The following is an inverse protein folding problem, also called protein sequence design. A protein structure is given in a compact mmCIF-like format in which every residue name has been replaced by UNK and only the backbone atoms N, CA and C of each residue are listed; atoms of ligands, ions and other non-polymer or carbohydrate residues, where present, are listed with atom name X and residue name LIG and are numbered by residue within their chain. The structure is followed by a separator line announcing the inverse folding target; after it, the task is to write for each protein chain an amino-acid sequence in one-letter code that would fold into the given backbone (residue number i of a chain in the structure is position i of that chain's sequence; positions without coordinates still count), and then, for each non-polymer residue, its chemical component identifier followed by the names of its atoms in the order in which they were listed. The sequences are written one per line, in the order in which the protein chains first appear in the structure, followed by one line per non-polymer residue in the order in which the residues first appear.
data_IF_051157462366
#
_entry.id   IF_051157462366
#
_cell.length_a   1.000
_cell.length_b   1.000
_cell.length_c   1.000
_cell.angle_alpha   90.00
_cell.angle_beta   90.00
_cell.angle_gamma   90.00
#
_symmetry.space_group_name_H-M   'P 1'
#
loop_
_entity.id
_entity.type
_entity.pdbx_description
1 polymer ?
#
# COMPACT_ATOMS: atom_id res chain seq x y z
N UNK A 1 20.96 1.23 -38.63
CA UNK A 1 21.30 0.01 -39.05
C UNK A 1 21.38 -1.25 -37.89
N UNK A 2 20.69 -2.18 -38.00
CA UNK A 2 21.14 -3.48 -37.14
C UNK A 2 22.27 -4.28 -37.22
N UNK A 3 23.14 -4.69 -36.47
CA UNK A 3 24.32 -5.40 -37.05
C UNK A 3 23.82 -7.13 -37.14
N UNK A 4 25.07 -7.54 -38.14
CA UNK A 4 24.98 -8.75 -38.47
C UNK A 4 25.01 -9.86 -37.50
N UNK A 5 25.90 -9.39 -36.44
CA UNK A 5 25.54 -10.21 -34.76
C UNK A 5 24.16 -10.40 -34.33
N UNK A 6 23.32 -9.25 -33.93
CA UNK A 6 22.10 -8.97 -34.16
C UNK A 6 20.94 -9.92 -35.31
N UNK A 7 21.12 -9.83 -36.34
CA UNK A 7 20.58 -10.35 -37.59
C UNK A 7 20.91 -12.03 -37.52
N UNK A 8 21.76 -12.44 -36.94
CA UNK A 8 21.97 -13.53 -36.77
C UNK A 8 21.38 -14.43 -35.66
N UNK A 9 21.15 -13.69 -34.36
CA UNK A 9 20.88 -13.97 -33.08
C UNK A 9 19.27 -14.36 -33.39
N UNK A 10 18.86 -12.64 -34.28
CA UNK A 10 17.25 -12.81 -34.39
C UNK A 10 16.51 -14.16 -34.98
N UNK A 11 17.22 -14.77 -36.19
CA UNK A 11 16.98 -16.11 -37.08
C UNK A 11 17.47 -16.84 -36.34
N UNK A 12 18.49 -17.48 -35.07
CA UNK A 12 18.47 -18.19 -33.95
C UNK A 12 17.11 -18.29 -33.50
N UNK A 13 16.60 -17.24 -32.69
CA UNK A 13 15.46 -17.36 -32.30
C UNK A 13 14.33 -16.98 -32.33
N UNK A 14 13.97 -17.12 -33.61
CA UNK A 14 12.91 -17.00 -34.48
C UNK A 14 12.59 -18.61 -35.02
N UNK A 15 13.90 -19.49 -34.53
CA UNK A 15 13.98 -21.27 -34.83
C UNK A 15 13.29 -21.49 -34.07
N UNK A 16 13.22 -20.57 -32.48
CA UNK A 16 13.29 -21.40 -31.39
C UNK A 16 11.66 -20.89 -31.06
N UNK A 17 11.57 -19.65 -31.29
CA UNK A 17 10.43 -19.00 -31.32
C UNK A 17 9.06 -19.42 -32.55
N UNK A 18 8.78 -20.63 -32.66
CA UNK A 18 7.64 -20.58 -33.26
C UNK A 18 6.38 -20.13 -32.45
N UNK A 19 5.64 -19.47 -32.64
CA UNK A 19 4.52 -19.14 -32.09
C UNK A 19 3.36 -20.31 -32.00
N UNK A 20 2.25 -20.73 -31.60
CA UNK A 20 1.07 -21.47 -30.94
C UNK A 20 1.05 -22.01 -32.61
N UNK A 21 0.95 -23.21 -33.10
CA UNK A 21 0.56 -24.02 -33.96
C UNK A 21 -0.89 -24.40 -34.34
N UNK A 22 -1.05 -25.00 -33.18
CA UNK A 22 -2.52 -25.82 -32.48
C UNK A 22 -3.51 -24.56 -32.61
N UNK A 23 -4.98 -24.71 -32.84
CA UNK A 23 -5.60 -24.15 -32.97
C UNK A 23 -6.70 -23.67 -31.50
N UNK A 24 -5.95 -24.69 -30.66
CA UNK A 24 -5.95 -24.46 -28.72
C UNK A 24 -5.08 -23.53 -28.49
N UNK A 25 -3.28 -23.64 -28.82
CA UNK A 25 -2.46 -23.06 -28.55
C UNK A 25 -2.62 -21.51 -29.37
N UNK A 26 -3.25 -21.19 -30.39
CA UNK A 26 -3.83 -19.76 -30.64
C UNK A 26 -4.59 -19.09 -30.05
N UNK A 27 -5.84 -20.13 -29.73
CA UNK A 27 -6.93 -19.32 -28.45
C UNK A 27 -6.41 -19.08 -27.19
N UNK A 28 -5.62 -20.19 -26.65
CA UNK A 28 -4.51 -19.94 -25.55
C UNK A 28 -4.17 -18.67 -25.53
N UNK A 29 -3.26 -18.41 -26.95
CA UNK A 29 -2.14 -17.31 -26.79
C UNK A 29 -3.12 -16.11 -27.44
N UNK A 30 -4.32 -16.21 -27.85
CA UNK A 30 -5.09 -14.93 -27.85
C UNK A 30 -5.78 -14.29 -26.53
N UNK A 31 -5.38 -15.13 -25.65
CA UNK A 31 -6.28 -14.43 -24.20
C UNK A 31 -5.19 -13.99 -23.32
N UNK A 32 -3.89 -14.41 -23.88
CA UNK A 32 -2.52 -13.55 -23.37
C UNK A 32 -2.82 -12.31 -23.41
N UNK A 33 -3.03 -11.63 -25.09
CA UNK A 33 -3.03 -10.27 -25.34
C UNK A 33 -4.72 -9.34 -24.19
N UNK A 34 -5.43 -10.62 -23.53
CA UNK A 34 -6.21 -10.12 -23.06
C UNK A 34 -6.08 -9.09 -21.70
N UNK A 35 -5.81 -7.61 -21.81
CA UNK A 35 -5.51 -6.88 -20.74
C UNK A 35 -6.68 -6.50 -19.56
N UNK A 36 -7.94 -6.49 -20.33
CA UNK A 36 -8.83 -5.70 -19.19
C UNK A 36 -10.81 -7.16 -19.71
N UNK A 37 -10.43 -7.37 -20.73
CA UNK A 37 -12.03 -8.31 -21.05
C UNK A 37 -13.03 -7.41 -21.89
N UNK A 38 -13.05 -6.07 -21.35
CA UNK A 38 -14.34 -5.23 -21.27
C UNK A 38 -14.84 -4.88 -22.90
N UNK A 39 -14.20 -5.56 -23.71
CA UNK A 39 -14.30 -5.19 -25.40
C UNK A 39 -14.41 -6.65 -25.93
N UNK A 40 -14.36 -7.94 -25.18
CA UNK A 40 -14.80 -9.26 -25.97
C UNK A 40 -15.93 -9.46 -26.40
N UNK A 41 -16.09 -8.87 -27.89
CA UNK A 41 -17.41 -8.55 -28.65
C UNK A 41 -17.54 -10.22 -28.76
N UNK A 42 -17.37 -11.19 -28.57
CA UNK A 42 -17.85 -12.52 -28.99
C UNK A 42 -17.44 -14.11 -28.77
N UNK A 43 -16.41 -14.48 -27.80
CA UNK A 43 -16.24 -15.54 -27.35
C UNK A 43 -16.43 -16.26 -26.30
N UNK A 44 -16.56 -15.26 -25.15
CA UNK A 44 -17.12 -16.19 -24.34
C UNK A 44 -17.53 -15.02 -22.83
N UNK A 45 -19.06 -15.31 -22.63
CA UNK A 45 -19.27 -14.18 -21.61
C UNK A 45 -18.33 -14.32 -20.16
N UNK A 46 -17.55 -15.24 -20.07
CA UNK A 46 -16.74 -15.79 -18.58
C UNK A 46 -15.37 -15.60 -19.20
N UNK A 47 -14.35 -14.93 -18.54
CA UNK A 47 -12.69 -14.79 -18.69
C UNK A 47 -12.09 -16.51 -18.03
N UNK A 48 -10.93 -16.39 -18.40
CA UNK A 48 -10.43 -17.95 -18.57
C UNK A 48 -10.09 -18.10 -16.98
N UNK A 49 -10.00 -17.14 -15.96
CA UNK A 49 -9.98 -17.19 -14.45
C UNK A 49 -11.27 -17.14 -14.14
N UNK A 50 -12.45 -17.11 -14.09
CA UNK A 50 -13.79 -16.78 -13.87
C UNK A 50 -14.64 -18.25 -13.95
N UNK A 51 -15.52 -18.51 -13.07
CA UNK A 51 -15.76 -19.89 -13.43
C UNK A 51 -17.78 -19.63 -14.25
N UNK A 52 -17.50 -20.13 -14.91
CA UNK A 52 -18.92 -20.53 -15.60
C UNK A 52 -20.22 -20.79 -14.85
N UNK A 53 -19.68 -21.72 -13.92
CA UNK A 53 -21.02 -22.49 -13.30
C UNK A 53 -21.34 -21.06 -12.25
N UNK A 54 -20.34 -20.07 -12.23
CA UNK A 54 -20.67 -18.69 -11.16
C UNK A 54 -21.54 -17.76 -11.37
N UNK A 55 -21.60 -17.73 -12.87
CA UNK A 55 -22.31 -17.06 -13.82
C UNK A 55 -23.77 -17.72 -14.19
N UNK A 56 -24.00 -18.98 -14.52
CA UNK A 56 -25.05 -20.01 -14.78
C UNK A 56 -25.55 -19.63 -13.48
N UNK A 57 -25.23 -19.66 -11.89
CA UNK A 57 -25.77 -19.55 -10.73
C UNK A 57 -26.65 -18.36 -10.73
N UNK A 58 -25.83 -17.26 -10.86
CA UNK A 58 -26.56 -16.08 -10.79
C UNK A 58 -27.14 -15.65 -12.17
N UNK A 59 -27.34 -15.76 -13.13
CA UNK A 59 -28.21 -16.21 -14.26
C UNK A 59 -29.64 -16.87 -13.60
N UNK A 60 -29.61 -17.69 -13.32
CA UNK A 60 -30.58 -18.65 -12.35
C UNK A 60 -31.07 -18.09 -11.32
N UNK A 61 -30.29 -17.26 -10.68
CA UNK A 61 -31.01 -16.77 -9.35
C UNK A 61 -31.94 -15.73 -9.74
N UNK A 62 -31.27 -14.18 -10.55
CA UNK A 62 -32.62 -13.66 -11.17
C UNK A 62 -33.40 -14.16 -12.33
N UNK A 63 -33.31 -15.32 -12.84
CA UNK A 63 -34.54 -15.74 -13.48
C UNK A 63 -35.31 -16.28 -12.49
N UNK A 64 -35.41 -16.75 -11.24
CA UNK A 64 -35.99 -17.44 -9.95
C UNK A 64 -36.34 -16.36 -9.47
N UNK A 65 -35.81 -15.20 -9.01
CA UNK A 65 -36.44 -14.06 -8.22
C UNK A 65 -37.09 -12.91 -9.24
N UNK A 66 -37.07 -13.03 -10.54
CA UNK A 66 -38.13 -11.78 -11.60
C UNK A 66 -38.90 -12.90 -11.32
N UNK A 67 -39.11 -14.19 -12.23
CA UNK A 67 -40.02 -15.19 -12.50
C UNK A 67 -40.85 -15.16 -14.10
N UNK A 68 -39.89 -14.50 -14.69
CA UNK A 68 -40.38 -14.00 -16.61
C UNK A 68 -41.03 -15.00 -17.52
N UNK A 69 -42.11 -14.12 -17.25
CA UNK A 69 -43.56 -15.16 -18.04
C UNK A 69 -43.82 -15.82 -19.49
N UNK A 70 -42.90 -15.26 -20.47
CA UNK A 70 -42.36 -15.37 -21.54
C UNK A 70 -40.89 -14.98 -22.12
N UNK A 71 -40.45 -15.67 -23.05
CA UNK A 71 -39.16 -15.43 -23.28
C UNK A 71 -38.59 -14.12 -23.72
N UNK A 72 -39.63 -13.20 -24.00
CA UNK A 72 -38.98 -11.90 -24.10
C UNK A 72 -38.58 -11.06 -22.88
N UNK A 73 -39.26 -11.41 -21.54
CA UNK A 73 -39.28 -11.04 -20.47
C UNK A 73 -37.78 -11.97 -19.94
N UNK A 74 -37.55 -13.35 -20.13
CA UNK A 74 -36.47 -14.20 -20.04
C UNK A 74 -35.36 -13.28 -20.47
N UNK A 75 -35.59 -12.85 -21.65
CA UNK A 75 -33.85 -12.48 -22.72
C UNK A 75 -33.71 -11.49 -21.32
N UNK A 76 -34.71 -10.45 -21.28
CA UNK A 76 -34.47 -9.32 -20.80
C UNK A 76 -33.40 -9.44 -19.38
N UNK A 77 -34.16 -10.29 -18.46
CA UNK A 77 -33.54 -10.91 -17.29
C UNK A 77 -32.22 -11.56 -17.40
N UNK A 78 -31.81 -12.43 -18.21
CA UNK A 78 -31.02 -13.19 -18.49
C UNK A 78 -29.65 -11.38 -19.12
N UNK A 79 -30.00 -10.79 -19.77
CA UNK A 79 -29.28 -10.01 -20.65
C UNK A 79 -28.50 -8.40 -18.66
N UNK A 80 -29.74 -8.66 -18.01
CA UNK A 80 -29.73 -7.81 -17.23
C UNK A 80 -28.57 -8.47 -16.08
N UNK A 81 -28.61 -9.87 -15.88
CA UNK A 81 -27.77 -10.36 -15.21
C UNK A 81 -26.38 -10.36 -15.46
N UNK A 82 -25.98 -10.47 -16.26
CA UNK A 82 -24.67 -10.40 -17.92
C UNK A 82 -23.99 -9.17 -17.83
N UNK A 83 -24.98 -8.01 -17.58
CA UNK A 83 -24.49 -6.47 -17.46
C UNK A 83 -24.19 -6.41 -16.13
N UNK A 84 -24.96 -6.95 -15.11
CA UNK A 84 -24.77 -6.86 -13.44
C UNK A 84 -23.00 -7.89 -13.44
N UNK A 85 -22.91 -8.42 -13.52
CA UNK A 85 -21.48 -9.79 -14.03
C UNK A 85 -20.23 -8.63 -14.36
N UNK A 86 -20.67 -8.09 -15.41
CA UNK A 86 -19.82 -7.18 -16.48
C UNK A 86 -19.54 -5.74 -15.51
N UNK A 87 -20.48 -5.68 -14.56
CA UNK A 87 -19.93 -4.59 -13.64
C UNK A 87 -19.01 -5.15 -12.69
N UNK A 88 -19.71 -5.75 -11.91
CA UNK A 88 -18.83 -6.86 -11.05
C UNK A 88 -17.20 -6.94 -11.31
N UNK A 89 -17.27 -7.36 -12.65
CA UNK A 89 -15.42 -7.53 -13.03
C UNK A 89 -15.47 -6.02 -13.31
N UNK A 90 -15.81 -5.14 -13.56
CA UNK A 90 -15.16 -3.68 -13.87
C UNK A 90 -14.50 -3.20 -12.62
N UNK A 91 -15.49 -3.23 -11.94
CA UNK A 91 -14.84 -2.96 -10.07
C UNK A 91 -13.96 -3.45 -9.65
N UNK A 92 -13.97 -5.17 -9.62
CA UNK A 92 -12.70 -6.47 -9.18
C UNK A 92 -11.33 -5.56 -9.71
N UNK A 93 -12.04 -5.27 -10.84
CA UNK A 93 -10.40 -4.78 -12.02
C UNK A 93 -10.09 -3.44 -11.16
N UNK A 94 -10.88 -2.63 -11.49
CA UNK A 94 -10.47 -1.48 -10.56
C UNK A 94 -9.84 -1.33 -9.32
N UNK A 95 -10.63 -1.73 -8.53
CA UNK A 95 -9.47 -1.86 -7.09
C UNK A 95 -8.36 -2.86 -7.13
N UNK A 96 -8.61 -3.98 -8.30
CA UNK A 96 -6.73 -4.46 -8.07
C UNK A 96 -5.76 -3.59 -8.92
N UNK A 97 -6.42 -2.68 -9.92
CA UNK A 97 -5.31 -1.79 -10.42
C UNK A 97 -5.26 -0.69 -9.29
N UNK A 98 -5.70 -0.09 -8.43
CA UNK A 98 -5.73 1.07 -7.32
C UNK A 98 -4.55 0.10 -6.63
N UNK A 99 -4.84 -1.35 -6.05
CA UNK A 99 -4.19 -1.29 -5.14
C UNK A 99 -3.18 -1.48 -5.35
N UNK A 100 -2.70 -2.20 -7.01
CA UNK A 100 -1.39 -2.16 -7.54
C UNK A 100 -0.67 -0.72 -7.59
N UNK A 101 -1.55 0.40 -8.08
CA UNK A 101 -1.08 1.39 -7.99
C UNK A 101 -0.19 2.04 -6.69
N UNK A 102 -1.15 1.33 -5.21
CA UNK A 102 -0.52 2.27 -4.24
C UNK A 102 0.93 1.29 -3.79
N UNK A 103 0.34 -0.15 -4.10
CA UNK A 103 1.82 -1.03 -3.57
C UNK A 103 3.19 -0.61 -4.50
N UNK A 104 3.08 -0.01 -5.62
CA UNK A 104 4.08 0.52 -6.28
C UNK A 104 4.68 1.38 -6.05
N UNK A 105 3.40 2.37 -5.62
CA UNK A 105 3.94 3.86 -4.80
C UNK A 105 4.57 3.90 -3.88
N UNK A 106 4.21 3.04 -2.54
CA UNK A 106 4.85 2.33 -1.65
C UNK A 106 6.45 1.85 -2.07
N UNK A 107 6.94 1.07 -3.13
CA UNK A 107 8.06 0.35 -3.24
C UNK A 107 8.61 1.02 -3.77
N UNK A 108 8.51 2.45 -4.16
CA UNK A 108 9.62 3.25 -4.88
C UNK A 108 9.54 3.99 -4.22
N UNK A 109 8.93 4.83 -2.77
CA UNK A 109 9.13 5.34 -1.86
C UNK A 109 10.00 4.67 -1.41
N UNK A 110 10.20 3.37 -0.84
CA UNK A 110 10.87 3.04 -0.05
C UNK A 110 12.40 2.74 -0.75
N UNK A 111 12.10 2.29 -1.78
CA UNK A 111 13.46 2.18 -2.84
C UNK A 111 14.02 3.84 -2.99
N UNK A 112 13.78 4.54 -3.11
CA UNK A 112 14.01 5.78 -2.63
C UNK A 112 14.96 6.53 -1.75
N UNK A 113 14.36 5.69 -0.85
CA UNK A 113 15.12 5.86 0.77
C UNK A 113 15.96 5.24 0.86
N UNK A 114 16.45 3.89 0.35
CA UNK A 114 16.89 3.24 0.57
C UNK A 114 18.33 3.53 -0.32
N UNK A 115 18.42 4.23 -1.63
CA UNK A 115 18.90 4.67 -2.63
C UNK A 115 19.68 6.14 -2.01
N UNK A 116 19.13 7.12 -1.01
CA UNK A 116 19.97 7.62 -0.14
C UNK A 116 20.55 7.52 0.61
N UNK A 117 20.14 6.42 1.25
CA UNK A 117 21.03 5.83 2.87
C UNK A 117 22.08 4.94 2.01
N UNK A 118 22.14 4.33 0.99
CA UNK A 118 22.96 3.86 -0.03
C UNK A 118 24.42 5.03 -0.52
N UNK A 119 23.81 6.07 -0.50
CA UNK A 119 24.56 7.28 -1.14
C UNK A 119 25.28 8.34 -0.19
N UNK A 120 24.25 8.39 1.46
CA UNK A 120 25.02 9.25 2.03
C UNK A 120 25.96 8.10 3.55
N UNK A 121 25.19 6.71 3.62
CA UNK A 121 26.47 5.84 3.93
C UNK A 121 27.88 5.55 3.62
N UNK A 122 27.76 5.89 2.23
CA UNK A 122 29.45 5.92 1.52
C UNK A 122 29.75 7.04 1.72
N UNK A 123 29.43 8.58 1.86
CA UNK A 123 29.89 9.78 1.82
C UNK A 123 30.23 9.67 2.82
N UNK A 124 29.82 9.23 4.02
CA UNK A 124 30.12 9.51 5.79
C UNK A 124 30.96 8.87 5.84
N UNK A 125 31.82 7.53 5.06
CA UNK A 125 32.50 6.65 5.43
C UNK A 125 33.82 7.32 4.07
N UNK A 126 33.75 8.26 3.35
CA UNK A 126 34.75 8.04 2.12
C UNK A 126 35.69 9.12 2.80
N UNK A 127 36.66 8.36 2.48
CA UNK A 127 38.05 8.98 2.99
C UNK A 127 38.78 9.88 1.99
N UNK A 128 38.41 11.21 1.97
CA UNK A 128 38.93 11.98 0.33
C UNK A 128 40.48 12.01 0.22
N UNK A 129 41.71 11.28 1.77
CA UNK A 129 43.27 11.65 1.16
C UNK A 129 43.91 12.98 0.84
N UNK A 130 44.57 12.78 0.53
CA UNK A 130 46.14 14.01 -0.07
C UNK A 130 45.49 14.48 -1.38
N UNK A 131 44.27 15.83 -1.77
CA UNK A 131 44.34 16.07 -2.83
C UNK A 131 45.42 16.61 -3.44
N UNK A 132 45.83 16.61 -4.85
CA UNK A 132 46.92 16.97 -5.31
C UNK A 132 46.45 18.49 -6.30
N UNK A 133 45.74 18.41 -6.66
CA UNK A 133 44.52 19.52 -7.02
C UNK A 133 43.52 20.40 -6.38
N UNK A 134 43.29 21.27 -6.58
CA UNK A 134 41.30 21.49 -6.19
C UNK A 134 40.54 21.03 -6.46
N UNK A 135 40.88 20.57 -7.67
CA UNK A 135 39.11 19.53 -8.33
C UNK A 135 39.79 17.91 -8.35
N UNK A 136 40.57 17.72 -7.36
CA UNK A 136 41.23 16.17 -7.38
C UNK A 136 39.95 16.00 -5.88
N UNK A 137 38.70 15.94 -6.37
CA UNK A 137 37.34 15.29 -5.41
C UNK A 137 36.56 15.17 -5.70
N UNK A 138 35.59 14.92 -4.87
CA UNK A 138 33.88 14.56 -5.05
C UNK A 138 33.67 16.01 -5.55
N UNK A 139 31.91 16.60 -6.14
CA UNK A 139 31.32 17.27 -6.28
C UNK A 139 30.75 17.75 -4.93
N UNK A 140 31.11 17.65 -3.86
CA UNK A 140 30.38 17.51 -2.55
C UNK A 140 30.85 17.61 -1.37
N UNK A 141 30.76 18.65 -0.23
CA UNK A 141 31.22 19.06 0.96
C UNK A 141 31.11 17.63 1.92
N UNK A 142 32.30 17.66 2.00
CA UNK A 142 32.46 16.40 3.18
C UNK A 142 32.22 17.06 4.76
N UNK A 143 30.97 16.87 5.28
CA UNK A 143 30.36 17.03 6.55
C UNK A 143 29.89 15.97 7.02
N UNK A 144 30.25 15.23 7.58
CA UNK A 144 30.08 14.34 8.59
C UNK A 144 28.21 14.53 8.85
N UNK A 145 28.54 15.50 9.93
CA UNK A 145 27.57 15.98 10.43
C UNK A 145 25.90 16.04 9.74
N UNK A 146 25.90 16.73 8.43
CA UNK A 146 25.09 16.56 7.64
C UNK A 146 24.86 15.70 6.95
N UNK A 147 26.07 14.34 6.94
CA UNK A 147 25.54 12.87 6.53
C UNK A 147 24.68 12.19 7.46
N UNK A 148 25.24 12.42 9.13
CA UNK A 148 23.99 11.44 9.53
C UNK A 148 22.94 12.08 10.06
N UNK A 149 22.48 13.51 9.72
CA UNK A 149 21.34 14.64 9.72
C UNK A 149 20.47 13.56 8.64
N UNK A 150 21.26 13.44 7.44
CA UNK A 150 20.67 12.88 6.41
C UNK A 150 20.15 11.87 6.33
N UNK A 151 20.84 10.65 7.78
CA UNK A 151 20.22 9.26 7.58
C UNK A 151 19.32 9.41 8.08
N UNK A 152 19.28 10.36 9.14
CA UNK A 152 18.03 10.85 10.48
C UNK A 152 16.61 10.82 9.88
N UNK A 153 16.87 11.17 8.73
CA UNK A 153 16.14 11.59 7.63
C UNK A 153 14.71 10.67 7.58
N UNK A 154 15.13 9.11 8.04
CA UNK A 154 14.24 8.35 7.42
C UNK A 154 14.27 7.08 8.52
N UNK A 155 13.55 5.77 8.58
CA UNK A 155 13.47 4.64 8.80
C UNK A 155 14.85 4.06 8.76
N UNK A 156 15.07 3.65 7.39
CA UNK A 156 15.46 2.85 6.52
C UNK A 156 17.15 3.65 7.04
N UNK A 157 17.39 4.95 7.37
CA UNK A 157 18.81 5.58 7.41
C UNK A 157 19.04 5.46 9.01
N UNK A 158 17.91 5.45 9.90
CA UNK A 158 18.33 5.88 11.88
C UNK A 158 18.50 3.84 11.76
N UNK A 159 18.07 2.86 11.19
CA UNK A 159 18.10 1.71 11.28
C UNK A 159 19.51 1.54 10.71
N UNK A 160 20.09 1.69 9.43
CA UNK A 160 21.33 1.89 9.27
C UNK A 160 22.35 2.37 10.01
N UNK A 161 22.40 3.62 10.78
CA UNK A 161 23.40 4.02 11.79
C UNK A 161 23.02 3.10 12.95
N UNK A 162 21.96 2.11 13.43
CA UNK A 162 21.88 1.64 14.78
C UNK A 162 23.02 0.15 13.84
N UNK A 163 22.73 -0.26 13.52
CA UNK A 163 23.57 -1.35 12.81
C UNK A 163 25.21 -1.16 12.86
N UNK A 164 25.93 0.47 12.41
CA UNK A 164 26.60 0.53 12.65
C UNK A 164 27.52 0.77 13.93
N UNK A 165 26.41 1.32 14.77
CA UNK A 165 26.60 1.63 16.23
C UNK A 165 26.66 0.27 17.24
N UNK A 166 26.28 -0.59 16.52
CA UNK A 166 26.02 -2.43 16.81
C UNK A 166 27.41 -2.61 16.57
N UNK A 167 27.49 -2.43 15.56
CA UNK A 167 29.35 -2.72 14.94
C UNK A 167 30.35 -2.25 15.80
N UNK A 168 30.54 -1.30 16.57
CA UNK A 168 31.47 -0.33 16.78
C UNK A 168 31.05 -0.84 18.48
N UNK A 169 30.18 -1.31 19.47
CA UNK A 169 29.73 -2.19 20.92
C UNK A 169 30.24 -3.13 20.35
N UNK A 170 30.28 -4.27 19.37
CA UNK A 170 30.57 -5.25 19.26
C UNK A 170 32.02 -5.35 19.23
N UNK A 171 32.89 -4.52 18.82
CA UNK A 171 34.01 -4.11 18.44
C UNK A 171 34.63 -3.58 19.66
N UNK A 172 34.52 -3.01 20.75
CA UNK A 172 34.89 -2.69 21.41
C UNK A 172 34.47 -3.91 22.44
N UNK A 173 33.34 -4.64 22.86
CA UNK A 173 33.33 -5.53 24.00
C UNK A 173 34.46 -6.83 23.69
N UNK A 174 34.31 -6.47 22.12
CA UNK A 174 35.21 -8.34 21.81
C UNK A 174 36.93 -8.09 22.38
N UNK A 175 37.49 -6.95 22.77
CA UNK A 175 38.39 -6.28 23.13
C UNK A 175 39.80 -6.97 22.14
N UNK A 176 39.13 -6.63 20.53
CA UNK A 176 40.17 -7.05 20.27
C UNK A 176 40.59 -5.60 19.30
N UNK A 177 41.98 -5.20 18.36
CA UNK A 177 42.61 -4.17 18.35
C UNK A 177 41.76 -3.84 17.35
N UNK A 178 42.05 -2.21 17.81
CA UNK A 178 41.33 -1.27 16.88
C UNK A 178 42.07 -1.13 15.36
N UNK A 179 41.61 -0.73 14.15
CA UNK A 179 42.02 -0.74 13.36
C UNK A 179 42.12 1.02 12.93
N UNK A 180 42.68 1.44 11.88
CA UNK A 180 42.63 2.99 11.92
C UNK A 180 41.19 3.01 11.25
N UNK A 181 40.59 2.40 10.52
CA UNK A 181 39.32 2.29 10.10
C UNK A 181 38.13 2.46 11.09
N UNK A 182 38.40 1.49 11.93
CA UNK A 182 36.95 1.76 13.10
C UNK A 182 37.57 3.29 13.65
N UNK A 183 38.87 3.33 14.42
CA UNK A 183 38.41 4.95 14.70
C UNK A 183 38.06 6.22 13.81
N UNK A 184 38.02 6.08 12.44
CA UNK A 184 37.57 6.81 11.74
C UNK A 184 35.92 6.45 11.33
N UNK A 185 35.27 5.40 11.70
CA UNK A 185 34.10 5.53 11.53
C UNK A 185 33.16 5.74 12.54
N UNK A 186 33.79 5.53 13.85
CA UNK A 186 33.55 5.94 15.42
C UNK A 186 33.39 7.56 15.26
N UNK A 187 34.30 8.04 15.06
CA UNK A 187 34.32 9.74 14.52
C UNK A 187 33.16 10.46 13.55
N UNK A 188 33.44 9.66 12.75
CA UNK A 188 32.14 10.32 11.66
C UNK A 188 30.55 9.53 11.67
N UNK A 189 30.54 8.82 12.41
CA UNK A 189 29.61 7.82 12.92
C UNK A 189 28.40 9.08 14.15
N UNK A 190 29.55 9.51 15.47
CA UNK A 190 29.16 10.83 16.10
C UNK A 190 29.11 12.29 14.84
N UNK A 191 28.98 12.02 13.89
CA UNK A 191 28.57 13.11 12.37
C UNK A 191 29.68 14.77 12.69
N UNK A 192 31.03 13.95 13.29
CA UNK A 192 32.59 14.83 13.51
C UNK A 192 33.42 14.28 12.81
N UNK A 193 34.18 15.61 12.58
CA UNK A 193 35.38 15.14 11.97
C UNK A 193 37.00 15.15 12.66
N UNK A 194 37.60 14.47 12.68
CA UNK A 194 38.95 13.68 13.64
C UNK A 194 39.64 14.78 13.80
N UNK A 195 40.11 15.99 12.92
CA UNK A 195 40.60 17.06 13.08
C UNK A 195 39.68 17.84 14.69
N UNK A 196 38.63 17.69 14.97
CA UNK A 196 38.12 18.31 15.58
C UNK A 196 38.57 18.22 17.00
N UNK A 197 38.91 16.85 17.15
CA UNK A 197 39.80 16.26 18.83
C UNK A 197 40.15 17.43 19.33
N UNK A 198 41.06 18.52 18.54
CA UNK A 198 42.18 20.12 19.49
C UNK A 198 40.94 20.53 20.39
N UNK A 199 39.08 21.18 19.63
CA UNK A 199 39.18 21.74 19.99
C UNK A 199 37.43 21.32 21.13
N UNK A 200 37.21 20.33 20.19
CA UNK A 200 35.75 19.49 21.53
C UNK A 200 36.36 18.37 22.24
N UNK A 201 36.06 18.80 23.09
CA UNK A 201 36.33 17.87 24.63
C UNK A 201 36.01 16.53 24.60
N UNK A 202 34.65 15.96 24.05
CA UNK A 202 34.83 15.23 24.18
C UNK A 202 35.21 14.01 23.02
N UNK A 203 35.69 14.83 21.76
CA UNK A 203 36.07 13.90 20.99
C UNK A 203 38.02 13.82 21.42
N UNK A 204 38.43 14.61 21.83
CA UNK A 204 39.60 14.58 22.79
C UNK A 204 39.51 13.17 23.52
N UNK A 205 38.62 13.02 24.68
CA UNK A 205 38.70 12.09 25.46
C UNK A 205 38.59 10.44 24.69
N UNK A 206 38.11 10.91 23.64
CA UNK A 206 37.94 9.38 22.96
C UNK A 206 39.22 9.35 22.26
N UNK A 207 40.04 10.34 21.98
CA UNK A 207 41.29 9.71 21.37
C UNK A 207 42.48 9.53 22.76
N UNK A 208 42.19 10.50 23.71
CA UNK A 208 42.92 9.55 25.20
C UNK A 208 42.69 8.40 25.43
N UNK A 209 41.21 8.20 25.29
CA UNK A 209 40.92 6.43 25.96
C UNK A 209 41.57 5.62 24.84
N UNK A 210 41.37 5.98 23.40
CA UNK A 210 42.45 5.14 22.69
C UNK A 210 44.09 5.18 22.53
N UNK A 211 44.57 6.17 23.02
CA UNK A 211 45.89 6.37 23.46
C UNK A 211 46.00 5.77 25.33
N UNK A 212 45.35 5.58 26.47
CA UNK A 212 45.66 5.10 27.15
C UNK A 212 45.01 3.12 27.09
N UNK A 213 44.03 3.21 25.93
CA UNK A 213 44.17 1.25 25.43
C UNK A 213 45.65 0.86 25.20
N UNK A 214 46.16 1.55 24.03
CA UNK A 214 47.09 1.41 23.36
C UNK A 214 48.33 2.39 23.21
N UNK A 215 49.47 2.69 23.53
CA UNK A 215 50.42 3.44 23.44
C UNK A 215 50.14 4.20 21.80
N UNK A 216 50.27 5.37 22.04
CA UNK A 216 50.57 6.30 20.39
C UNK A 216 49.30 6.12 19.43
N UNK A 217 48.61 5.48 19.84
CA UNK A 217 47.11 4.90 19.07
C UNK A 217 46.75 5.94 18.81
N UNK A 218 45.70 7.06 19.79
CA UNK A 218 45.36 8.03 19.62
C UNK A 218 46.00 9.07 18.65
N UNK A 219 47.22 9.41 19.29
CA UNK A 219 48.09 10.36 18.58
C UNK A 219 47.97 10.60 16.82
N UNK A 220 48.76 8.89 17.12
CA UNK A 220 48.71 8.39 15.83
C UNK A 220 47.86 8.36 14.29
N UNK A 221 46.52 8.15 15.02
CA UNK A 221 45.29 8.46 14.11
C UNK A 221 45.53 9.95 14.13
N UNK A 222 45.52 10.59 14.83
CA UNK A 222 45.03 12.13 14.67
C UNK A 222 45.99 12.61 13.77
N UNK A 223 47.38 12.27 14.10
CA UNK A 223 48.54 12.57 12.75
C UNK A 223 48.47 12.26 11.61
N UNK A 224 47.79 11.06 11.13
CA UNK A 224 47.45 10.36 9.99
C UNK A 224 46.12 11.00 9.61
N UNK A 225 45.07 11.83 10.00
CA UNK A 225 44.32 12.29 10.08
C UNK A 225 44.71 13.59 9.16
N UNK A 226 45.69 14.40 10.32
CA UNK A 226 46.04 15.31 9.54
C UNK A 226 46.97 15.05 8.05
N UNK A 227 47.51 14.48 8.20
CA UNK A 227 48.18 14.44 6.76
C UNK A 227 47.61 14.40 5.87
N UNK A 228 46.25 13.33 5.89
CA UNK A 228 45.44 12.88 4.86
C UNK A 228 44.58 14.26 4.51
N UNK A 229 44.40 15.15 5.64
CA UNK A 229 43.09 16.22 5.05
C UNK A 229 43.72 17.13 4.30
N UNK A 230 42.89 17.22 3.07
CA UNK A 230 43.17 18.36 1.82
C UNK A 230 43.65 20.03 2.85
N UNK A 231 44.18 20.70 1.91
CA UNK A 231 45.43 21.64 2.22
C UNK A 231 43.98 23.05 1.92
N UNK A 232 42.58 23.06 1.85
CA UNK A 232 41.44 23.79 1.22
C UNK A 232 40.48 23.27 2.29
N UNK A 233 40.83 22.43 3.35
CA UNK A 233 40.07 22.75 4.63
C UNK A 233 40.54 24.15 5.14
N UNK A 234 39.02 24.98 5.96
CA UNK A 234 39.49 26.61 6.00
C UNK A 234 40.18 26.81 6.73
N UNK A 235 41.01 25.64 8.15
CA UNK A 235 41.57 25.71 9.12
C UNK A 235 43.03 25.11 8.83
N UNK A 236 43.88 25.47 7.76
CA UNK A 236 45.22 25.25 7.63
C UNK A 236 45.70 23.64 8.08
N UNK A 237 45.12 22.41 7.50
CA UNK A 237 45.74 21.48 8.41
C UNK A 237 46.83 21.39 9.14
N UNK A 238 47.56 21.47 8.25
CA UNK A 238 49.50 21.74 8.46
C UNK A 238 49.68 22.04 9.62
N UNK A 239 49.13 23.15 9.80
CA UNK A 239 49.65 24.14 11.71
C UNK A 239 48.66 23.59 12.37
N UNK A 240 47.54 22.65 12.21
CA UNK A 240 47.42 22.39 13.65
C UNK A 240 47.85 21.65 14.49
N UNK A 241 48.03 21.38 15.93
CA UNK A 241 49.12 20.36 16.45
C UNK A 241 48.30 19.42 17.22
N UNK A 242 48.35 18.57 18.07
CA UNK A 242 47.85 17.81 18.97
C UNK A 242 47.77 18.06 20.45
N UNK A 243 46.63 17.81 20.92
CA UNK A 243 46.80 18.75 22.30
C UNK A 243 45.87 18.01 23.48
N UNK A 244 46.04 17.84 24.49
CA UNK A 244 45.26 17.20 25.33
C UNK A 244 44.88 18.18 26.14
N UNK A 245 43.41 18.56 26.01
CA UNK A 245 42.40 19.21 26.18
C UNK A 245 41.18 19.39 27.80
N UNK A 246 41.52 17.60 27.85
CA UNK A 246 41.01 16.93 28.76
C UNK A 246 41.76 15.90 29.64
N UNK A 247 41.61 15.61 30.96
CA UNK A 247 42.29 14.23 31.37
C UNK A 247 42.25 12.98 30.90
N UNK A 248 43.59 12.28 30.98
CA UNK A 248 43.43 10.78 30.40
C UNK A 248 42.56 10.17 31.08
N UNK A 249 41.80 9.26 30.57
CA UNK A 249 41.40 7.99 31.10
C UNK A 249 42.29 7.05 32.44
N UNK A 250 42.09 7.15 33.30
CA UNK A 250 43.20 6.56 34.75
C UNK A 250 43.60 5.06 34.12
N UNK A 251 42.75 4.07 33.68
CA UNK A 251 43.01 2.95 33.12
C UNK A 251 42.25 2.03 31.59
N UNK A 252 42.79 1.14 31.37
CA UNK A 252 42.17 1.15 29.86
C UNK A 252 41.03 0.59 30.27
N UNK A 253 40.73 0.03 31.30
CA UNK A 253 39.11 -0.28 31.49
C UNK A 253 38.13 0.37 31.44
N UNK A 254 38.74 1.78 31.91
CA UNK A 254 37.91 3.07 32.40
C UNK A 254 37.74 3.60 30.78
N UNK A 255 39.04 3.85 30.11
CA UNK A 255 38.61 3.95 28.85
C UNK A 255 37.89 3.20 27.72
N UNK A 256 38.17 2.10 28.04
CA UNK A 256 36.92 1.20 27.05
C UNK A 256 35.88 1.04 27.60
N UNK A 257 35.46 1.45 28.75
CA UNK A 257 34.19 1.75 29.45
C UNK A 257 33.13 3.27 29.13
N UNK A 258 34.34 4.22 28.55
CA UNK A 258 33.81 5.31 28.27
C UNK A 258 33.36 5.52 26.70
N UNK A 259 34.33 4.61 26.16
CA UNK A 259 33.98 4.38 24.53
C UNK A 259 32.78 3.70 24.37
N UNK A 260 32.18 2.62 24.98
CA UNK A 260 31.32 1.94 25.07
C UNK A 260 29.70 2.74 25.71
N UNK A 261 30.24 3.21 26.72
CA UNK A 261 29.13 4.54 27.23
C UNK A 261 28.51 5.36 26.16
N UNK A 262 29.00 5.67 25.25
CA UNK A 262 29.15 6.77 24.03
C UNK A 262 28.38 5.66 23.07
N UNK A 263 28.76 4.89 23.06
CA UNK A 263 28.31 3.65 21.65
C UNK A 263 26.30 3.03 22.21
N UNK A 264 26.51 3.27 23.57
CA UNK A 264 25.42 2.84 24.38
C UNK A 264 24.32 4.01 24.39
N UNK A 265 24.74 5.16 24.33
CA UNK A 265 23.98 6.10 23.94
C UNK A 265 23.50 6.56 23.19
N UNK A 266 24.49 6.23 22.05
CA UNK A 266 23.81 6.52 20.43
C UNK A 266 22.76 5.67 20.40
N UNK A 267 23.05 4.48 20.56
CA UNK A 267 22.03 3.16 20.37
C UNK A 267 20.81 3.19 21.07
N UNK A 268 20.74 4.26 22.11
CA UNK A 268 19.20 4.64 23.04
C UNK A 268 18.76 5.72 22.26
N UNK A 269 19.59 6.55 21.79
CA UNK A 269 19.31 7.80 20.93
C UNK A 269 18.43 7.63 19.50
N UNK A 270 19.11 6.92 19.45
CA UNK A 270 18.85 6.17 17.76
C UNK A 270 17.85 5.09 17.79
N UNK A 271 17.27 4.22 18.92
CA UNK A 271 16.54 3.42 19.13
C UNK A 271 15.11 4.26 19.42
N UNK A 272 15.00 5.70 19.95
CA UNK A 272 13.88 5.95 20.74
C UNK A 272 13.71 7.22 19.19
N UNK A 273 14.47 7.65 18.12
CA UNK A 273 14.26 8.14 17.42
C UNK A 273 13.67 7.43 16.02
N UNK A 274 13.97 6.21 16.22
CA UNK A 274 13.31 5.21 15.06
C UNK A 274 11.69 5.09 15.17
N UNK A 275 11.67 4.97 16.60
CA UNK A 275 9.79 5.29 16.80
C UNK A 275 9.01 6.17 16.42
N UNK A 276 9.67 7.60 16.91
CA UNK A 276 9.41 9.21 16.54
C UNK A 276 9.19 8.59 14.74
N UNK A 277 9.95 8.14 14.37
CA UNK A 277 10.14 8.41 12.23
C UNK A 277 9.27 7.28 11.88
N UNK A 278 9.17 6.28 12.67
CA UNK A 278 7.94 5.13 12.03
C UNK A 278 6.85 5.30 12.15
N UNK A 279 6.74 6.43 13.58
CA UNK A 279 5.64 6.79 13.61
C UNK A 279 4.35 8.21 12.33
N UNK A 280 5.92 8.90 11.69
CA UNK A 280 5.60 9.68 10.95
C UNK A 280 5.34 9.07 9.48
N UNK A 281 6.81 8.26 9.30
CA UNK A 281 6.14 7.21 7.97
C UNK A 281 4.67 6.44 7.86
N UNK A 282 4.54 6.49 9.16
CA UNK A 282 3.31 5.33 8.93
C UNK A 282 1.97 6.30 8.66
N UNK A 283 1.87 7.47 8.72
CA UNK A 283 1.31 8.94 8.59
C UNK A 283 1.43 8.92 6.98
N UNK A 284 2.62 9.43 6.61
CA UNK A 284 2.86 9.56 5.20
C UNK A 284 3.10 8.40 4.54
N UNK A 285 2.95 7.10 4.31
CA UNK A 285 2.09 6.30 3.91
C UNK A 285 1.00 6.04 3.80
N UNK A 286 -0.18 6.22 4.77
CA UNK A 286 -1.29 6.45 4.39
C UNK A 286 -1.66 7.61 3.41
N UNK A 287 -1.18 8.60 3.74
CA UNK A 287 -1.23 10.10 2.89
C UNK A 287 -1.30 9.26 1.01
N UNK A 288 0.31 8.49 1.27
CA UNK A 288 0.83 8.12 -0.31
C UNK A 288 -0.10 6.81 -0.73
N UNK A 289 -0.85 6.38 -0.01
CA UNK A 289 -1.65 5.53 -0.51
C UNK A 289 -2.86 5.87 -0.84
N UNK A 290 -3.09 6.96 -0.26
CA UNK A 290 -4.54 7.76 -1.10
C UNK A 290 -4.30 8.85 -2.16
N UNK A 291 -3.37 9.18 -2.52
CA UNK A 291 -2.87 9.99 -3.46
C UNK A 291 -2.51 9.05 -4.41
N UNK A 292 -2.16 7.38 -4.52
CA UNK A 292 -1.70 6.42 -5.59
C UNK A 292 -3.14 5.59 -5.63
N UNK A 293 -4.05 5.77 -4.49
CA UNK A 293 -5.83 5.15 -4.65
C UNK A 293 -6.23 6.41 -5.52
N UNK A 294 -6.16 7.53 -6.01
CA UNK A 294 -6.79 8.61 -6.79
C UNK A 294 -5.89 8.09 -8.06
N UNK A 295 -6.91 7.70 -9.04
CA UNK A 295 -6.75 8.02 -10.67
C UNK A 295 -8.01 8.56 -11.42
N UNK A 296 -6.86 9.64 -11.73
CA UNK A 296 -6.93 10.89 -12.59
C UNK A 296 -6.79 10.22 -13.83
N UNK A 297 -6.25 9.13 -14.59
CA UNK A 297 -5.45 8.63 -15.49
C UNK A 297 -6.75 8.58 -16.56
N UNK A 298 -6.16 8.82 -18.14
CA UNK A 298 -7.41 8.59 -19.20
C UNK A 298 -7.75 7.32 -19.29
N UNK A 299 -6.70 6.54 -18.59
CA UNK A 299 -7.24 5.00 -18.82
C UNK A 299 -8.71 4.38 -18.28
N UNK A 300 -8.50 5.02 -16.69
CA UNK A 300 -9.58 5.17 -15.50
C UNK A 300 -10.88 5.52 -16.06
N UNK A 301 -10.60 7.55 -16.82
CA UNK A 301 -11.64 8.11 -17.30
C UNK A 301 -12.24 6.90 -18.30
N UNK A 302 -11.83 6.03 -19.33
CA UNK A 302 -12.38 5.20 -20.01
C UNK A 302 -13.18 4.24 -19.38
N UNK A 303 -12.43 3.52 -18.05
CA UNK A 303 -13.28 2.50 -17.35
C UNK A 303 -14.33 2.61 -16.59
N UNK A 304 -14.38 4.40 -16.06
CA UNK A 304 -15.53 4.78 -15.34
C UNK A 304 -16.90 5.15 -16.39
N UNK A 305 -16.32 5.55 -17.31
CA UNK A 305 -17.35 5.59 -18.46
C UNK A 305 -18.09 4.38 -19.14
N UNK A 306 -16.96 3.22 -18.79
CA UNK A 306 -17.69 2.07 -19.31
C UNK A 306 -18.51 1.67 -18.49
N UNK A 307 -18.13 1.60 -17.40
CA UNK A 307 -19.00 1.27 -15.85
C UNK A 307 -20.44 2.35 -16.08
N UNK A 308 -19.89 3.25 -16.29
CA UNK A 308 -21.52 4.45 -16.33
C UNK A 308 -22.53 3.51 -17.48
N UNK A 309 -21.60 3.60 -18.76
CA UNK A 309 -22.72 2.97 -20.23
C UNK A 309 -23.00 1.79 -19.77
N UNK A 310 -22.54 0.72 -18.98
CA UNK A 310 -22.65 -0.77 -18.30
C UNK A 310 -23.88 -0.76 -17.20
N UNK A 311 -24.03 0.71 -16.25
CA UNK A 311 -25.05 0.73 -15.30
C UNK A 311 -26.49 1.40 -15.99
N UNK A 312 -26.39 2.27 -16.94
CA UNK A 312 -27.20 3.35 -17.64
C UNK A 312 -27.78 1.88 -18.48
N UNK A 313 -27.42 1.02 -18.74
CA UNK A 313 -27.88 -0.14 -19.58
C UNK A 313 -28.12 -0.82 -18.83
N UNK A 314 -28.42 -1.25 -17.43
CA UNK A 314 -28.95 -2.40 -16.95
C UNK A 314 -30.11 -1.85 -16.50
N UNK A 315 -30.00 -0.50 -15.95
CA UNK A 315 -31.37 0.01 -15.60
C UNK A 315 -32.59 0.20 -16.35
N UNK A 316 -32.02 0.55 -17.92
CA UNK A 316 -32.86 0.89 -18.96
C UNK A 316 -33.46 -0.72 -19.14
N UNK A 317 -32.41 -1.66 -18.84
CA UNK A 317 -33.12 -3.27 -19.08
C UNK A 317 -34.39 -3.67 -18.18
N UNK A 318 -33.74 -3.16 -17.12
CA UNK A 318 -35.05 -3.68 -16.30
C UNK A 318 -35.83 -2.49 -15.83
N UNK A 319 -35.84 -1.40 -16.50
CA UNK A 319 -37.27 -0.58 -16.44
C UNK A 319 -38.10 -1.19 -17.98
N UNK A 320 -37.63 -1.57 -18.92
CA UNK A 320 -38.15 -1.91 -19.80
C UNK A 320 -38.98 -3.13 -19.66
N UNK A 321 -38.29 -4.35 -18.72
CA UNK A 321 -38.94 -5.15 -18.06
C UNK A 321 -40.03 -5.05 -17.32
N UNK A 322 -40.14 -3.66 -16.14
CA UNK A 322 -41.65 -3.10 -15.64
C UNK A 322 -42.03 -2.91 -16.53
N UNK A 323 -41.89 -2.24 -17.46
CA UNK A 323 -42.96 -1.34 -18.27
C UNK A 323 -43.65 -2.44 -19.36
N UNK A 324 -43.33 -3.55 -19.65
CA UNK A 324 -43.80 -4.52 -20.21
C UNK A 324 -44.88 -5.71 -19.66
N UNK A 325 -44.02 -5.75 -18.36
CA UNK A 325 -45.23 -6.42 -17.05
C UNK A 325 -46.37 -5.30 -17.12
N UNK A 326 -46.29 -4.19 -16.73
CA UNK A 326 -47.32 -3.11 -16.51
C UNK A 326 -47.94 -2.97 -17.72
N UNK A 327 -47.50 -3.02 -19.10
CA UNK A 327 -48.67 -3.19 -20.20
C UNK A 327 -49.33 -4.24 -20.54
N UNK A 328 -48.80 -5.90 -19.84
CA UNK A 328 -49.47 -6.66 -20.13
C UNK A 328 -50.64 -7.14 -18.85
N UNK A 329 -50.07 -6.80 -17.56
CA UNK A 329 -51.32 -6.57 -16.88
C UNK A 329 -52.32 -5.41 -17.05
N UNK A 330 -52.20 -4.89 -18.07
CA UNK A 330 -53.25 -3.44 -18.29
C UNK A 330 -53.82 -4.27 -19.12
N UNK A 331 -53.44 -5.01 -20.74
CA UNK A 331 -54.11 -5.66 -21.66
C UNK A 331 -55.34 -6.56 -21.24
N UNK A 332 -54.27 -7.68 -19.81
CA UNK A 332 -55.38 -8.55 -19.18
C UNK A 332 -56.75 -7.74 -18.64
N UNK A 333 -56.54 -6.94 -18.34
CA UNK A 333 -57.52 -6.12 -17.64
C UNK A 333 -58.41 -5.60 -18.47
N UNK A 334 -58.07 -4.72 -19.45
CA UNK A 334 -59.29 -4.24 -21.23
C UNK A 334 -59.60 -6.02 -21.41
N UNK A 335 -58.82 -6.85 -21.70
CA UNK A 335 -59.01 -8.13 -22.80
C UNK A 335 -60.64 -9.06 -21.84
N UNK A 336 -61.03 -8.41 -20.31
CA UNK A 336 -62.25 -8.96 -19.44
C UNK A 336 -63.01 -7.83 -19.29
N UNK A 337 -64.41 -8.63 -20.47
CA UNK A 337 -65.40 -7.38 -20.18
C UNK A 337 -66.17 -7.03 -18.90
N UNK A 338 -66.79 -6.01 -19.21
CA UNK A 338 -67.41 -5.57 -17.72
C UNK A 338 -68.89 -6.83 -17.84
N UNK A 339 -68.60 -7.09 -16.44
CA UNK A 339 -70.09 -8.22 -16.48
C UNK A 339 -71.23 -7.78 -16.39
N UNK A 340 -71.88 -8.76 -16.89
CA UNK A 340 -73.14 -8.25 -17.42
C UNK A 340 -74.43 -7.86 -16.87
N UNK A 341 -74.77 -6.77 -17.34
CA UNK A 341 -75.83 -5.78 -16.47
C UNK A 341 -76.79 -6.92 -15.98
N UNK A 342 -77.52 -7.39 -14.98
CA UNK A 342 -78.62 -7.68 -14.38
C UNK A 342 -79.77 -7.32 -14.88
N UNK A 343 -80.46 -8.57 -15.68
CA UNK A 343 -81.62 -7.82 -16.07
C UNK A 343 -82.69 -7.36 -15.75
N UNK A 344 -83.09 -6.02 -16.45
CA UNK A 344 -84.36 -5.40 -15.29
C UNK A 344 -85.43 -5.87 -14.95
N UNK A 345 -86.19 -6.10 -13.73
CA UNK A 345 -86.85 -6.68 -13.07
C UNK A 345 -88.55 -5.44 -13.36
N UNK A 346 -89.29 -6.62 -14.43
CA UNK A 346 -90.72 -5.51 -14.39
C UNK A 346 -91.50 -5.56 -13.48
N UNK A 347 -92.37 -4.19 -13.34
CA UNK A 347 -92.98 -3.94 -11.83
C UNK A 347 -94.09 -4.84 -12.13
N UNK A 348 -94.34 -4.93 -10.69
CA UNK A 348 -95.30 -5.52 -9.98
C UNK A 348 -96.35 -4.65 -9.84
N UNK A 349 -97.73 -4.87 -9.83
CA UNK A 349 -98.45 -3.51 -9.23
C UNK A 349 -99.76 -4.18 -8.87
N UNK A 350 -100.46 -3.59 -7.76
CA UNK A 350 -101.61 -4.12 -7.11
C UNK A 350 -100.96 -4.73 -6.39
N UNK A 351 -101.22 -4.26 -4.94
CA UNK A 351 -101.98 -3.31 -4.00
C UNK A 351 -102.98 -3.94 -3.63
N UNK A 352 -102.73 -4.30 -2.06
CA UNK A 352 -104.20 -4.35 -1.09
C UNK A 352 -103.36 -4.09 0.43
N UNK A 353 -103.42 -2.95 0.59
CA UNK A 353 -103.13 -2.59 1.72
C UNK A 353 -104.73 -2.46 2.86
N UNK A 354 -105.01 -2.75 3.72
CA UNK A 354 -105.06 -1.83 4.99
C UNK A 354 -105.15 -2.23 5.89
N UNK A 355 -104.52 -2.05 6.77
CA UNK A 355 -104.92 -1.44 8.62
C UNK A 355 -104.43 -3.11 9.44
N UNK A 356 -103.01 -2.56 9.87
CA UNK A 356 -102.59 -2.70 11.12
C UNK A 356 -101.43 -1.82 11.67
N UNK A 357 -100.96 -1.11 12.55
CA UNK A 357 -99.92 -0.05 13.17
C UNK A 357 -100.34 1.05 12.49
N UNK A 358 -101.15 1.86 11.83
CA UNK A 358 -101.30 3.19 11.67
C UNK A 358 -101.84 4.14 12.62
N UNK A 359 -101.46 3.34 13.95
CA UNK A 359 -102.16 4.39 15.58
C UNK A 359 -100.72 4.29 16.27
N UNK A 360 -100.02 5.13 15.52
CA UNK A 360 -98.84 5.70 16.74
C UNK A 360 -98.09 7.03 16.00
N UNK A 361 -98.67 7.74 14.80
CA UNK A 361 -98.82 9.21 14.47
C UNK A 361 -99.57 9.83 15.74
N UNK A 362 -98.58 10.16 17.32
CA UNK A 362 -98.89 10.80 18.30
C UNK A 362 -97.77 11.50 18.55
N UNK A 363 -97.41 12.76 18.52
CA UNK A 363 -96.43 13.56 18.27
C UNK A 363 -95.22 13.16 18.63
N UNK A 364 -94.34 13.97 17.93
CA UNK A 364 -93.81 15.29 18.26
C UNK A 364 -93.45 15.88 19.52
N UNK A 365 -93.76 15.37 20.42
CA UNK A 365 -93.21 15.64 21.74
C UNK A 365 -91.45 15.09 22.12
N UNK A 366 -91.32 13.99 21.50
CA UNK A 366 -89.93 13.12 21.65
C UNK A 366 -88.70 13.94 21.16
N UNK A 367 -89.44 14.87 19.89
CA UNK A 367 -88.03 16.01 19.14
C UNK A 367 -87.81 17.03 20.24
N UNK A 368 -89.32 17.70 20.88
CA UNK A 368 -89.21 18.70 21.92
C UNK A 368 -88.65 18.76 23.27
N UNK A 369 -88.60 16.96 23.68
CA UNK A 369 -88.22 17.38 24.96
C UNK A 369 -86.62 16.79 24.72
N UNK A 370 -86.17 18.06 25.19
CA UNK A 370 -84.61 18.24 26.32
C UNK A 370 -83.93 17.17 25.17
N UNK A 371 -82.71 17.65 24.83
CA UNK A 371 -82.66 19.63 23.96
C UNK A 371 -81.74 20.00 25.22
N UNK A 372 -81.89 19.55 26.76
CA UNK A 372 -81.43 20.13 27.68
C UNK A 372 -80.51 19.49 28.85
N UNK A 373 -80.82 18.39 28.56
CA UNK A 373 -79.25 17.85 29.78
C UNK A 373 -78.98 16.19 29.25
N UNK A 374 -77.47 15.97 28.56
CA UNK A 374 -76.54 16.90 29.20
C UNK A 374 -75.22 15.90 28.90
N UNK A 375 -73.97 16.70 28.80
CA UNK A 375 -72.61 16.73 29.13
C UNK A 375 -72.01 15.42 28.28
N UNK A 376 -71.16 15.95 27.49
CA UNK A 376 -69.53 15.96 27.02
C UNK A 376 -68.71 15.18 28.01
N UNK A 377 -67.94 15.00 27.34
CA UNK A 377 -66.43 15.42 27.01
C UNK A 377 -65.96 15.02 25.72
N UNK A 378 -64.37 15.35 25.11
CA UNK A 378 -63.96 16.53 24.68
C UNK A 378 -62.56 16.10 24.28
N UNK A 379 -61.46 17.05 23.15
CA UNK A 379 -62.05 18.38 22.35
C UNK A 379 -60.95 18.48 21.77
N UNK A 380 -60.96 19.10 20.63
CA UNK A 380 -60.75 20.22 19.66
C UNK A 380 -58.77 19.93 19.26
N UNK A 381 -59.07 20.23 17.55
CA UNK A 381 -57.31 20.67 17.19
C UNK A 381 -56.81 21.84 17.48
N UNK A 382 -55.33 21.74 16.86
CA UNK A 382 -54.55 23.43 17.24
C UNK A 382 -53.85 23.57 15.96
N UNK A 383 -53.81 24.91 15.49
CA UNK A 383 -53.19 25.52 14.51
C UNK A 383 -52.41 26.81 15.28
N UNK A 384 -51.24 27.70 15.29
CA UNK A 384 -50.80 28.31 14.83
C UNK A 384 -49.11 28.62 14.84
N UNK A 385 -48.32 29.36 14.31
CA UNK A 385 -47.63 30.32 14.71
C UNK A 385 -45.84 29.92 14.91
N UNK A 386 -44.72 29.50 14.28
CA UNK A 386 -43.97 30.48 14.10
C UNK A 386 -42.58 30.32 15.56
N UNK A 387 -41.24 30.98 14.96
CA UNK A 387 -40.37 31.31 15.73
C UNK A 387 -39.28 30.60 16.97
N UNK A 388 -37.98 30.35 15.91
CA UNK A 388 -37.05 30.67 16.73
C UNK A 388 -35.83 30.14 17.54
N UNK A 389 -34.66 30.01 17.61
CA UNK A 389 -33.55 29.84 18.72
C UNK A 389 -33.81 28.62 19.41
N UNK A 390 -32.43 27.86 19.70
CA UNK A 390 -31.66 27.81 19.92
C UNK A 390 -30.43 27.55 21.06
N UNK A 391 -29.32 27.25 20.95
CA UNK A 391 -28.57 26.34 21.79
C UNK A 391 -29.22 25.08 23.15
N UNK A 392 -28.46 24.41 23.88
CA UNK A 392 -27.03 24.08 23.88
C UNK A 392 -26.87 22.80 24.89
N UNK A 393 -25.69 21.82 24.19
CA UNK A 393 -25.33 20.61 25.39
C UNK A 393 -26.66 19.71 25.92
N UNK A 394 -25.98 18.42 26.88
CA UNK A 394 -24.56 18.26 27.49
C UNK A 394 -24.68 16.45 27.17
N UNK A 395 -22.65 15.72 27.65
CA UNK A 395 -22.58 14.30 27.36
C UNK A 395 -23.30 13.64 28.84
N UNK A 396 -23.27 12.26 28.54
CA UNK A 396 -22.03 11.49 29.79
C UNK A 396 -23.45 10.09 30.32
N UNK A 397 -23.51 9.42 29.67
CA UNK A 397 -22.44 7.83 29.69
C UNK A 397 -23.02 7.42 31.31
N UNK A 398 -22.75 5.47 31.39
CA UNK A 398 -22.62 4.74 32.03
C UNK A 398 -24.45 4.18 32.03
N UNK A 399 -24.85 3.11 32.85
CA UNK A 399 -24.15 1.88 33.26
C UNK A 399 -24.57 0.16 33.02
N UNK A 400 -23.87 -0.93 33.21
CA UNK A 400 -24.00 -2.24 32.53
C UNK A 400 -25.14 -3.10 33.07
N UNK A 401 -25.51 -4.37 33.11
CA UNK A 401 -25.94 -4.85 33.74
C UNK A 401 -25.60 -6.73 33.48
N UNK A 402 -25.33 -7.64 34.49
CA UNK A 402 -25.06 -8.72 33.51
C UNK A 402 -25.45 -10.42 33.74
N UNK A 403 -25.26 -11.25 33.57
CA UNK A 403 -25.20 -12.77 34.19
C UNK A 403 -25.99 -13.63 32.65
N UNK A 404 -25.80 -15.08 32.98
CA UNK A 404 -24.17 -15.62 33.42
C UNK A 404 -24.15 -17.27 32.24
N UNK A 405 -23.13 -17.66 32.56
CA UNK A 405 -22.82 -18.59 32.62
C UNK A 405 -23.72 -20.04 32.86
N UNK A 406 -23.32 -21.39 31.43
CA UNK A 406 -23.31 -22.44 31.34
C UNK A 406 -22.25 -22.89 30.38
N UNK A 407 -21.24 -24.24 30.07
CA UNK A 407 -20.64 -25.00 30.53
C UNK A 407 -19.62 -26.39 30.08
N UNK A 408 -18.34 -26.57 30.14
CA UNK A 408 -18.08 -27.62 29.91
C UNK A 408 -17.53 -27.17 28.14
N UNK A 409 -15.93 -27.48 28.00
CA UNK A 409 -14.64 -28.59 28.94
C UNK A 409 -15.01 -29.18 27.19
N UNK A 410 -14.13 -30.31 27.08
CA UNK A 410 -12.49 -30.44 26.89
C UNK A 410 -12.29 -30.99 25.64
N UNK A 411 -10.60 -31.35 25.44
CA UNK A 411 -9.74 -31.17 26.28
C UNK A 411 -8.21 -31.31 24.46
N UNK A 412 -7.55 -31.21 24.75
CA UNK A 412 -5.98 -31.42 24.02
C UNK A 412 -5.58 -32.88 23.33
N UNK A 413 -4.90 -32.47 22.45
CA UNK A 413 -3.78 -33.31 22.52
C UNK A 413 -2.65 -32.97 21.58
N UNK A 414 -1.71 -32.97 22.19
CA UNK A 414 0.06 -32.79 21.79
C UNK A 414 0.34 -33.75 21.65
N UNK A 415 1.82 -34.03 20.76
CA UNK A 415 2.69 -35.41 20.17
C UNK A 415 3.05 -35.16 18.79
N UNK A 416 3.80 -35.84 18.27
CA UNK A 416 5.12 -35.51 18.43
C UNK A 416 5.81 -35.45 17.50
N UNK A 417 7.33 -35.16 18.07
CA UNK A 417 8.50 -34.75 16.77
C UNK A 417 8.89 -36.06 16.15
N UNK A 418 9.22 -35.94 15.10
CA UNK A 418 9.90 -37.21 14.29
C UNK A 418 10.85 -36.15 13.02
N UNK A 419 11.85 -36.83 12.75
CA UNK A 419 13.15 -35.77 11.31
C UNK A 419 13.08 -37.05 10.37
N UNK A 420 13.14 -36.74 9.59
CA UNK A 420 13.62 -37.67 8.61
C UNK A 420 15.09 -37.00 7.92
N UNK A 421 15.93 -38.03 8.55
CA UNK A 421 17.80 -37.97 7.49
C UNK A 421 17.74 -37.73 6.07
N UNK A 422 18.64 -37.70 5.77
CA UNK A 422 18.91 -36.70 4.17
C UNK A 422 19.29 -38.79 3.36
N UNK A 423 18.80 -38.63 2.28
CA UNK A 423 18.70 -40.65 1.63
C UNK A 423 19.46 -39.95 0.47
N UNK A 424 20.71 -39.99 0.01
CA UNK A 424 21.09 -40.81 -1.11
C UNK A 424 21.29 -39.64 -2.18
N UNK A 425 23.22 -39.12 -2.38
CA UNK A 425 23.58 -38.56 -3.33
C UNK A 425 24.32 -40.00 -4.72
N UNK A 426 23.60 -39.95 -5.35
CA UNK A 426 24.18 -40.61 -7.07
C UNK A 426 25.27 -40.06 -7.49
N UNK A 427 26.84 -40.92 -7.40
CA UNK A 427 27.38 -40.49 -7.77
C UNK A 427 27.17 -40.68 -9.72
N UNK A 428 28.13 -39.50 -10.42
CA UNK A 428 28.25 -39.90 -12.04
C UNK A 428 29.51 -38.91 -12.33
N UNK A 429 30.53 -39.81 -12.91
CA UNK A 429 32.01 -39.25 -13.45
C UNK A 429 31.53 -38.63 -14.67
N UNK A 430 31.47 -37.46 -15.25
CA UNK A 430 32.16 -37.03 -16.49
C UNK A 430 33.64 -36.39 -16.03
N UNK A 431 34.53 -36.87 -17.24
CA UNK A 431 35.91 -36.71 -17.69
C UNK A 431 35.83 -35.11 -18.55
N UNK A 432 36.33 -34.22 -17.72
CA UNK A 432 37.93 -33.99 -18.03
C UNK A 432 37.40 -33.16 -19.69
N UNK A 433 37.34 -31.97 -19.73
CA UNK A 433 38.57 -31.20 -20.76
C UNK A 433 38.85 -29.83 -20.71
N UNK A 434 39.83 -29.88 -19.82
CA UNK A 434 40.79 -28.58 -19.70
C UNK A 434 42.24 -28.33 -20.52
N UNK A 435 41.85 -27.30 -21.44
CA UNK A 435 42.84 -27.14 -22.60
C UNK A 435 43.66 -25.98 -21.86
N UNK A 436 45.22 -26.32 -22.17
CA UNK A 436 46.34 -24.99 -22.07
C UNK A 436 46.42 -24.94 -23.06
N UNK A 437 47.04 -23.76 -22.93
CA UNK A 437 47.52 -23.17 -24.70
C UNK A 437 46.09 -22.18 -24.86
N UNK A 438 46.72 -20.59 -25.48
CA UNK A 438 48.53 -20.13 -25.87
C UNK A 438 48.35 -19.00 -25.62
N UNK A 439 49.66 -18.45 -25.26
CA UNK A 439 49.73 -16.64 -24.82
C UNK A 439 49.94 -15.95 -25.99
N UNK A 440 48.96 -15.04 -25.66
CA UNK A 440 49.63 -13.39 -26.78
C UNK A 440 50.34 -12.40 -26.03
N UNK A 441 51.04 -11.92 -27.17
CA UNK A 441 51.94 -11.24 -26.40
C UNK A 441 51.34 -9.29 -26.28
N UNK A 442 51.78 -8.66 -25.36
CA UNK A 442 52.31 -7.30 -25.56
C UNK A 442 52.66 -6.76 -26.96
N UNK A 443 52.03 -5.41 -27.64
CA UNK A 443 52.39 -4.87 -28.25
C UNK A 443 53.37 -3.53 -27.64
N UNK A 444 54.47 -3.43 -28.48
CA UNK A 444 55.58 -2.26 -27.94
C UNK A 444 54.57 -0.91 -27.93
N UNK A 445 55.20 -0.41 -27.35
CA UNK A 445 54.73 0.87 -26.94
C UNK A 445 55.32 2.01 -27.70
N UNK A 446 54.64 2.97 -28.50
CA UNK A 446 55.12 3.85 -29.54
C UNK A 446 55.27 5.44 -28.56
N UNK A 447 57.06 5.89 -28.68
CA UNK A 447 57.37 6.65 -28.20
C UNK A 447 56.55 7.52 -29.38
N UNK A 448 56.14 8.87 -28.97
CA UNK A 448 55.77 10.32 -29.79
C UNK A 448 56.29 11.13 -29.34
N UNK A 449 57.17 11.74 -30.31
CA UNK A 449 57.71 13.00 -29.92
C UNK A 449 57.02 14.77 -29.10
N UNK A 450 57.45 14.66 -27.79
CA UNK A 450 57.26 16.24 -27.33
C UNK A 450 58.10 16.98 -28.39
N UNK A 451 56.81 17.69 -28.84
CA UNK A 451 56.88 19.03 -29.83
C UNK A 451 56.86 20.71 -28.63
N UNK A 452 58.01 20.79 -28.69
CA UNK A 452 58.45 22.03 -27.81
C UNK A 452 58.19 22.93 -29.00
N UNK A 453 57.21 24.23 -28.97
CA UNK A 453 57.09 25.41 -30.26
C UNK A 453 57.10 26.38 -29.00
N UNK A 454 58.23 27.75 -29.40
CA UNK A 454 58.29 28.94 -28.54
C UNK A 454 57.60 29.88 -28.92
N UNK A 455 57.12 30.61 -27.60
CA UNK A 455 56.78 32.14 -27.36
C UNK A 455 56.79 32.47 -25.81
#
# INVERSE_FOLDING_TARGET
MSTTAQLQANRANAKKSCGPKTDEGKARSRLNALKHGMRAATVNPVLPHEDPAELEAKIREWIDDYQPTNAVERELVVRAARISWTLDRAERHESALLARNVRRAMLRSKAKRTEKVCDYGRKLFYMAGKRLLPISGPAWSDDPSAFVARLEESPEGVQWLLDRWVEMRCLIISNENWTFLDQFKFVRLLGKQPLAAIDDPELNEIFLAWETIEEQWGTRFWLQMQEMTPYEDPAFSAWRVWREIVPRPETPEAAVAFLLSIAEREVERLQDLLMDIEEIEGDDAVELAEQASFSASDAFERLRRFQTARTRELLRTIDLLAKLRAASKKATKEANPPAPRKPAARPSSYRSDPIENLVAEGMTDFLAKLLEAGERPSRTPQKRANEATVREAETCVLQQVQRPIVDSAESERSQSVAEPEPAGAPTSNVSGRIQRGEGVALPPGREQHVAINPR
#
